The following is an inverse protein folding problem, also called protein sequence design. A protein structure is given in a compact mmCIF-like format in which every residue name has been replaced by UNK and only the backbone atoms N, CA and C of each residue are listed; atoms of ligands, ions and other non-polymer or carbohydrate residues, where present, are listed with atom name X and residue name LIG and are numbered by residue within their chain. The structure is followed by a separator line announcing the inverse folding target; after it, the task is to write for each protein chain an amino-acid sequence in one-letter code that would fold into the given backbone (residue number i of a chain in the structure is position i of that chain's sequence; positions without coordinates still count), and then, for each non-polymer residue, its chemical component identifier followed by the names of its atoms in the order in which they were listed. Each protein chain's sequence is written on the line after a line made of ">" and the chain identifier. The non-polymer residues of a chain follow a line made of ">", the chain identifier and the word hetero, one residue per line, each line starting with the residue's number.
data_IF_993479610516
#
_entry.id   IF_993479610516
#
_cell.length_a   1.000
_cell.length_b   1.000
_cell.length_c   1.000
_cell.angle_alpha   90.00
_cell.angle_beta   90.00
_cell.angle_gamma   90.00
#
_symmetry.space_group_name_H-M   'P 1'
#
loop_
_entity.id
_entity.type
_entity.pdbx_description
1 polymer ?
#
# COMPACT_ATOMS: atom_id res chain seq x y z
N UNK A 1 16.38 -34.19 -19.20
CA UNK A 1 15.44 -33.84 -18.95
C UNK A 1 15.15 -32.69 -18.08
N UNK A 2 14.96 -31.65 -18.65
CA UNK A 2 15.74 -30.52 -17.61
C UNK A 2 13.90 -30.25 -17.22
N UNK A 3 13.73 -30.49 -16.21
CA UNK A 3 11.87 -30.18 -15.11
C UNK A 3 12.47 -28.89 -14.91
N UNK A 4 11.87 -27.60 -16.41
CA UNK A 4 11.66 -26.83 -15.76
C UNK A 4 10.55 -26.69 -14.83
N UNK A 5 10.47 -26.41 -13.33
CA UNK A 5 9.79 -25.89 -12.37
C UNK A 5 9.08 -24.94 -12.86
N UNK A 6 7.44 -25.21 -13.07
CA UNK A 6 6.44 -23.99 -13.34
C UNK A 6 6.89 -22.62 -11.96
N UNK A 7 7.98 -22.40 -11.91
CA UNK A 7 8.60 -21.51 -11.08
C UNK A 7 7.16 -19.66 -10.63
N UNK A 8 6.49 -19.31 -10.00
CA UNK A 8 6.05 -18.26 -10.66
C UNK A 8 6.96 -17.02 -11.34
N UNK A 9 6.11 -17.13 -12.16
CA UNK A 9 6.68 -15.95 -13.75
C UNK A 9 6.54 -14.89 -13.02
N UNK A 10 8.02 -13.85 -13.06
CA UNK A 10 8.05 -12.47 -12.17
C UNK A 10 8.35 -12.03 -13.35
N UNK A 11 7.70 -10.54 -13.70
CA UNK A 11 8.33 -9.35 -14.72
C UNK A 11 8.31 -8.77 -13.76
N UNK A 12 9.15 -7.20 -14.56
CA UNK A 12 9.94 -6.45 -14.28
C UNK A 12 9.20 -5.23 -15.21
N UNK A 13 8.31 -4.20 -14.99
CA UNK A 13 7.90 -3.14 -15.69
C UNK A 13 8.72 -2.46 -15.34
N UNK A 14 9.57 -1.20 -16.10
CA UNK A 14 10.18 -0.72 -15.91
C UNK A 14 9.16 1.29 -16.34
N UNK A 15 9.13 1.47 -15.73
CA UNK A 15 8.38 3.43 -16.59
C UNK A 15 8.87 4.41 -15.80
N UNK A 16 8.98 5.25 -16.56
CA UNK A 16 9.07 6.39 -16.44
C UNK A 16 8.14 7.53 -16.25
N UNK A 17 7.14 7.92 -15.11
CA UNK A 17 6.23 9.25 -14.99
C UNK A 17 6.85 10.63 -14.87
N UNK A 18 6.99 11.20 -15.73
CA UNK A 18 7.53 12.43 -15.41
C UNK A 18 6.47 13.46 -14.84
N UNK A 19 6.78 12.81 -13.31
CA UNK A 19 6.17 13.56 -12.26
C UNK A 19 6.56 14.65 -12.07
N UNK A 20 6.58 16.18 -11.66
CA UNK A 20 6.44 17.09 -11.39
C UNK A 20 7.83 17.28 -10.41
N UNK A 21 8.93 17.57 -10.51
CA UNK A 21 10.28 17.45 -9.86
C UNK A 21 10.28 18.78 -9.55
N UNK A 22 10.86 18.95 -8.26
CA UNK A 22 11.12 20.56 -7.64
C UNK A 22 12.85 20.06 -7.67
N UNK A 23 13.37 19.20 -7.77
CA UNK A 23 14.63 18.35 -7.37
C UNK A 23 15.09 17.40 -8.95
N UNK A 24 16.52 18.14 -8.86
CA UNK A 24 17.25 16.84 -9.83
C UNK A 24 17.43 15.48 -9.39
N UNK A 25 17.33 15.26 -8.22
CA UNK A 25 17.05 14.21 -7.46
C UNK A 25 15.50 13.66 -7.60
N UNK A 26 14.85 14.25 -7.00
CA UNK A 26 13.40 13.65 -7.21
C UNK A 26 13.22 13.27 -8.82
N UNK A 27 13.86 14.20 -9.83
CA UNK A 27 13.76 13.93 -11.70
C UNK A 27 14.63 12.72 -11.46
N UNK A 28 15.47 12.13 -11.07
CA UNK A 28 16.28 11.24 -11.02
C UNK A 28 15.27 9.86 -10.88
N UNK A 29 15.02 10.14 -9.54
CA UNK A 29 14.64 8.65 -8.96
C UNK A 29 12.65 8.79 -9.56
N UNK A 30 12.07 9.52 -9.89
CA UNK A 30 10.59 9.31 -11.21
C UNK A 30 11.44 8.70 -12.00
N UNK A 31 12.47 8.95 -12.76
CA UNK A 31 13.11 8.22 -14.08
C UNK A 31 13.04 6.95 -14.01
N UNK A 32 13.23 6.22 -12.77
CA UNK A 32 13.65 5.42 -12.29
C UNK A 32 12.69 3.81 -11.67
N UNK A 33 11.14 4.31 -11.49
CA UNK A 33 10.37 3.74 -10.62
C UNK A 33 10.26 2.10 -11.73
N UNK A 34 9.57 1.03 -10.79
CA UNK A 34 9.79 -0.11 -11.35
C UNK A 34 8.09 -0.75 -10.91
N UNK A 35 7.74 -1.31 -11.34
CA UNK A 35 5.97 -2.14 -11.09
C UNK A 35 6.64 -3.92 -11.04
N UNK A 36 6.05 -4.55 -10.27
CA UNK A 36 6.29 -6.19 -10.45
C UNK A 36 4.93 -6.90 -10.35
N UNK A 37 5.27 -7.59 -11.86
CA UNK A 37 3.95 -8.89 -11.62
C UNK A 37 4.60 -10.31 -11.77
N UNK A 38 3.30 -10.97 -10.94
CA UNK A 38 3.74 -12.51 -10.44
C UNK A 38 2.24 -12.65 -11.11
N UNK A 39 2.62 -14.23 -11.52
CA UNK A 39 1.33 -14.89 -12.46
C UNK A 39 1.56 -16.59 -12.43
N UNK A 40 0.93 -17.24 -12.47
CA UNK A 40 0.93 -18.71 -12.88
C UNK A 40 1.18 -18.92 -14.24
N UNK A 41 1.30 -17.65 -14.89
CA UNK A 41 1.94 -17.78 -16.37
C UNK A 41 2.53 -16.66 -16.75
N UNK A 42 3.38 -16.61 -17.86
CA UNK A 42 4.04 -15.61 -17.91
C UNK A 42 3.12 -14.35 -18.57
N UNK A 43 2.06 -14.49 -19.39
CA UNK A 43 0.77 -13.52 -20.27
C UNK A 43 0.31 -12.98 -18.30
N UNK A 44 0.21 -13.65 -17.11
CA UNK A 44 -0.24 -13.21 -16.37
C UNK A 44 0.34 -12.13 -15.07
N UNK A 45 1.55 -12.82 -15.40
CA UNK A 45 2.90 -12.11 -14.67
C UNK A 45 3.13 -10.71 -15.40
N UNK A 46 3.18 -10.76 -16.82
CA UNK A 46 3.49 -9.78 -17.30
C UNK A 46 1.93 -8.63 -17.36
N UNK A 47 1.00 -8.91 -17.05
CA UNK A 47 -0.31 -8.43 -17.59
C UNK A 47 -0.68 -7.79 -15.92
N UNK A 48 -0.02 -8.26 -14.76
CA UNK A 48 0.28 -8.06 -13.69
C UNK A 48 1.41 -6.90 -13.26
N UNK A 49 2.66 -7.04 -14.20
CA UNK A 49 3.45 -5.53 -14.20
C UNK A 49 2.85 -4.76 -15.10
N UNK A 50 2.01 -4.31 -15.88
CA UNK A 50 1.92 -3.39 -16.52
C UNK A 50 0.52 -2.58 -15.92
N UNK A 51 -0.17 -3.32 -15.22
CA UNK A 51 -1.32 -2.83 -14.95
C UNK A 51 -1.06 -2.55 -13.60
N UNK A 52 -0.22 -3.10 -12.36
CA UNK A 52 0.56 -2.15 -11.67
C UNK A 52 1.27 -0.89 -12.04
N UNK A 53 2.02 -0.45 -13.31
CA UNK A 53 2.52 0.71 -13.74
C UNK A 53 1.20 1.53 -14.10
N UNK A 54 0.18 1.10 -14.48
CA UNK A 54 -1.53 2.31 -14.66
C UNK A 54 -1.63 2.55 -13.54
N UNK A 55 -1.37 1.47 -12.80
CA UNK A 55 -1.68 2.43 -11.04
C UNK A 55 -1.25 3.16 -11.07
N UNK A 56 0.20 3.05 -10.60
CA UNK A 56 1.32 3.61 -10.01
C UNK A 56 1.03 5.26 -10.80
N UNK A 57 0.70 5.11 -12.36
CA UNK A 57 -0.06 6.29 -12.86
C UNK A 57 -0.74 7.25 -12.57
N UNK A 58 -2.10 6.57 -12.41
CA UNK A 58 -3.19 7.05 -11.85
C UNK A 58 -3.28 7.78 -10.42
N UNK A 59 -2.49 7.48 -9.84
CA UNK A 59 -1.83 8.20 -8.49
C UNK A 59 -1.33 9.06 -8.48
N UNK A 60 -0.50 9.56 -9.65
CA UNK A 60 0.77 10.86 -9.92
C UNK A 60 -0.76 12.03 -10.03
N UNK A 61 -0.49 13.02 -9.22
CA UNK A 61 -1.19 14.17 -9.61
C UNK A 61 -0.60 15.00 -10.99
N UNK A 62 -2.07 15.42 -11.87
CA UNK A 62 -1.25 15.29 -13.71
C UNK A 62 -1.37 17.08 -13.47
N UNK A 63 -2.69 17.47 -12.39
CA UNK A 63 -3.09 19.01 -12.32
C UNK A 63 -4.32 19.16 -12.74
N UNK A 64 -5.00 18.34 -13.42
CA UNK A 64 -6.62 18.62 -13.99
C UNK A 64 -7.24 18.13 -13.08
N UNK A 65 -7.10 17.43 -11.82
CA UNK A 65 -8.14 17.02 -11.10
C UNK A 65 -9.00 17.93 -10.49
N UNK A 66 -10.04 17.12 -10.35
CA UNK A 66 -11.17 18.01 -9.27
C UNK A 66 -10.73 18.46 -8.45
N UNK A 67 -10.61 20.01 -7.82
CA UNK A 67 -10.35 20.44 -6.60
C UNK A 67 -10.69 21.97 -6.47
N UNK A 68 -10.88 22.12 -4.97
CA UNK A 68 -11.43 23.54 -4.64
C UNK A 68 -10.68 23.57 -3.35
N UNK A 69 -10.47 25.04 -3.31
CA UNK A 69 -9.65 25.52 -2.23
C UNK A 69 -10.62 25.94 -0.78
N UNK A 70 -11.04 25.52 0.67
CA UNK A 70 -11.81 25.79 1.13
C UNK A 70 -10.87 25.72 2.77
N UNK A 71 -11.46 26.34 3.66
CA UNK A 71 -10.98 25.59 5.00
C UNK A 71 -12.18 24.46 5.38
N UNK A 72 -11.67 23.61 6.10
CA UNK A 72 -12.61 22.11 6.71
C UNK A 72 -14.36 23.12 7.24
N UNK A 73 -13.37 24.09 7.91
CA UNK A 73 -14.95 24.46 8.84
C UNK A 73 -16.23 25.00 8.17
N UNK A 74 -15.69 25.39 6.69
CA UNK A 74 -16.68 26.16 6.09
C UNK A 74 -17.34 25.07 5.01
N UNK A 75 -17.34 23.98 5.29
CA UNK A 75 -18.01 22.68 4.85
C UNK A 75 -19.37 22.39 5.34
N UNK A 76 -20.34 22.12 4.81
CA UNK A 76 -21.47 21.08 5.73
C UNK A 76 -21.17 20.08 6.66
N UNK A 77 -21.81 20.17 7.85
CA UNK A 77 -21.14 18.60 8.74
C UNK A 77 -21.23 17.24 7.11
N UNK A 78 -20.27 16.45 8.09
CA UNK A 78 -20.34 15.24 6.89
C UNK A 78 -19.82 15.19 5.24
N UNK A 79 -19.53 16.68 5.15
CA UNK A 79 -19.24 16.66 3.66
C UNK A 79 -18.03 16.54 3.11
N UNK A 80 -17.02 16.69 4.17
CA UNK A 80 -15.64 16.74 4.30
C UNK A 80 -14.90 15.78 5.61
N UNK A 81 -13.97 15.24 4.83
CA UNK A 81 -13.32 14.36 5.98
C UNK A 81 -11.54 14.75 6.32
N UNK A 82 -12.24 15.17 7.75
CA UNK A 82 -10.22 15.69 7.97
C UNK A 82 -9.50 14.29 8.63
N UNK A 83 -8.73 14.46 7.77
CA UNK A 83 -7.17 13.69 7.91
C UNK A 83 -7.13 12.99 9.11
N UNK A 84 -7.08 14.11 10.29
CA UNK A 84 -6.66 13.31 11.02
C UNK A 84 -7.67 12.83 12.07
N UNK A 85 -8.91 12.74 11.88
CA UNK A 85 -9.96 11.39 12.28
C UNK A 85 -10.18 10.45 11.54
N UNK A 86 -9.12 10.29 10.12
CA UNK A 86 -9.08 8.87 10.00
C UNK A 86 -7.48 8.19 9.62
N UNK A 87 -6.55 8.82 9.82
CA UNK A 87 -5.09 8.19 10.25
C UNK A 87 -5.09 8.17 11.38
N UNK A 88 -5.85 7.80 12.34
CA UNK A 88 -5.68 6.78 13.47
C UNK A 88 -4.52 7.02 14.64
N UNK A 89 -3.75 8.11 14.22
CA UNK A 89 -2.56 8.61 15.23
C UNK A 89 -3.50 9.00 16.92
N UNK A 90 -2.50 8.34 17.13
CA UNK A 90 -2.40 9.08 18.78
C UNK A 90 -2.49 10.24 18.99
N UNK A 91 -3.12 10.54 19.94
CA UNK A 91 -2.49 12.18 20.93
C UNK A 91 -1.26 12.09 21.06
N UNK A 92 -0.41 11.07 21.79
CA UNK A 92 0.83 11.15 21.88
C UNK A 92 1.91 10.84 21.05
N UNK A 93 1.38 10.22 19.63
CA UNK A 93 2.53 10.19 18.37
C UNK A 93 2.74 11.79 18.21
N UNK A 94 0.76 12.42 18.00
CA UNK A 94 1.14 13.92 17.29
C UNK A 94 1.64 14.58 18.24
N UNK A 95 1.67 14.44 19.69
CA UNK A 95 2.79 15.14 20.07
C UNK A 95 4.09 14.92 20.33
N UNK A 96 4.55 13.83 20.23
CA UNK A 96 6.02 13.69 19.98
C UNK A 96 6.91 13.33 18.70
N UNK A 97 6.15 14.40 17.69
CA UNK A 97 6.04 14.53 15.72
C UNK A 97 7.33 15.07 15.55
N UNK A 98 7.72 15.53 16.52
CA UNK A 98 9.09 16.42 15.81
C UNK A 98 10.19 15.53 16.68
N UNK A 99 10.13 14.67 17.45
CA UNK A 99 11.29 13.89 18.23
C UNK A 99 12.08 12.93 16.75
N UNK A 100 13.34 12.54 17.22
CA UNK A 100 13.89 12.38 15.74
C UNK A 100 13.50 10.73 16.07
N UNK A 101 12.99 10.28 14.85
CA UNK A 101 12.48 9.89 13.90
C UNK A 101 13.58 8.88 13.68
N UNK A 102 13.37 7.59 14.17
CA UNK A 102 14.49 6.12 13.77
C UNK A 102 14.55 6.16 12.33
N UNK A 103 15.64 5.72 11.80
CA UNK A 103 16.10 5.64 10.29
C UNK A 103 15.01 4.74 9.69
N UNK A 104 14.22 4.74 9.05
CA UNK A 104 13.44 4.45 8.45
C UNK A 104 11.95 4.00 8.75
N UNK A 105 11.48 4.87 10.16
CA UNK A 105 10.16 5.27 10.05
C UNK A 105 9.32 6.37 9.62
N UNK A 106 8.25 6.21 9.51
CA UNK A 106 7.62 7.44 8.53
C UNK A 106 7.43 8.47 9.23
N UNK A 107 8.09 9.70 9.63
CA UNK A 107 7.54 10.81 10.46
C UNK A 107 5.65 11.24 10.34
N UNK A 108 5.25 11.11 11.77
CA UNK A 108 3.98 12.10 11.95
C UNK A 108 3.55 12.77 11.20
N UNK A 109 3.21 12.95 10.45
CA UNK A 109 2.39 14.24 10.08
C UNK A 109 2.64 15.52 10.85
N UNK A 110 2.39 16.91 10.72
CA UNK A 110 1.38 17.71 11.47
C UNK A 110 0.09 17.61 11.12
N UNK A 111 -0.78 18.24 12.01
CA UNK A 111 -2.25 18.03 11.66
C UNK A 111 -2.81 19.00 10.95
N UNK A 112 -3.39 18.86 10.11
CA UNK A 112 -4.12 19.40 9.35
C UNK A 112 -5.28 20.63 10.30
N UNK A 113 -4.96 21.69 10.45
CA UNK A 113 -6.14 22.87 11.44
C UNK A 113 -7.26 22.83 10.60
N UNK A 114 -8.33 22.85 11.08
CA UNK A 114 -10.22 22.71 10.84
C UNK A 114 -10.15 23.82 9.57
N UNK A 115 -9.30 25.38 10.15
CA UNK A 115 -9.10 26.44 9.39
C UNK A 115 -8.23 26.65 8.76
N UNK A 116 -7.38 26.03 8.49
CA UNK A 116 -6.13 25.86 7.28
C UNK A 116 -7.21 25.84 6.14
N UNK A 117 -6.58 26.76 4.95
CA UNK A 117 -7.11 26.73 3.57
C UNK A 117 -6.69 26.03 2.83
N UNK A 118 -6.77 25.06 2.40
CA UNK A 118 -6.20 23.81 1.99
C UNK A 118 -7.07 23.09 1.07
N UNK A 119 -6.40 22.79 -0.37
CA UNK A 119 -7.10 22.43 -1.44
C UNK A 119 -7.68 20.69 -1.40
N UNK A 120 -8.95 20.35 -1.67
CA UNK A 120 -10.25 19.18 -1.54
C UNK A 120 -10.60 19.43 -2.87
N UNK A 121 -10.16 17.47 -2.67
CA UNK A 121 -10.56 16.59 -4.01
C UNK A 121 -11.94 15.95 -3.80
N UNK A 122 -13.13 15.67 -4.37
CA UNK A 122 -14.44 15.01 -4.18
C UNK A 122 -13.38 13.10 -3.86
N UNK A 123 -13.87 12.51 -2.92
CA UNK A 123 -14.04 11.24 -3.07
C UNK A 123 -15.45 10.68 -2.68
N UNK A 124 -15.83 9.54 -3.49
CA UNK A 124 -16.71 8.43 -3.49
C UNK A 124 -16.82 7.73 -2.00
N UNK A 125 -17.58 8.14 -0.87
CA UNK A 125 -17.65 7.07 -0.08
C UNK A 125 -18.57 5.95 0.14
N UNK A 126 -18.13 4.85 0.07
CA UNK A 126 -18.67 3.11 -0.41
C UNK A 126 -19.90 3.21 0.70
N UNK A 127 -19.36 3.83 2.00
CA UNK A 127 -19.95 3.75 3.25
C UNK A 127 -21.51 4.33 3.26
N UNK A 128 -21.50 5.64 2.58
CA UNK A 128 -22.47 6.78 3.13
C UNK A 128 -22.98 7.02 1.63
N UNK A 129 -22.64 6.26 0.21
CA UNK A 129 -22.98 6.01 -1.13
C UNK A 129 -23.14 7.64 -1.80
N UNK A 130 -21.95 8.71 -1.55
CA UNK A 130 -22.36 10.09 -1.80
C UNK A 130 -20.20 10.41 -1.71
N UNK A 131 -20.55 11.52 -2.57
CA UNK A 131 -19.51 12.47 -2.39
C UNK A 131 -19.22 13.18 -1.20
N UNK A 132 -17.83 12.65 -0.86
CA UNK A 132 -17.22 13.65 0.25
C UNK A 132 -15.95 14.55 -0.31
N UNK A 133 -15.49 15.57 0.22
CA UNK A 133 -13.87 16.01 0.30
C UNK A 133 -12.88 15.20 1.35
N UNK A 134 -11.82 14.98 0.64
CA UNK A 134 -10.83 14.72 0.98
C UNK A 134 -9.50 15.43 0.76
N UNK A 135 -8.81 15.92 1.39
CA UNK A 135 -7.24 16.75 1.21
C UNK A 135 -6.78 16.40 0.31
N UNK A 136 -6.70 16.90 -0.94
CA UNK A 136 -6.19 16.37 -2.34
C UNK A 136 -4.22 15.91 -1.83
N UNK A 137 -3.89 16.96 -1.41
CA UNK A 137 -2.66 16.41 -1.15
C UNK A 137 -2.31 15.01 -0.30
N UNK A 138 -3.39 14.31 0.14
CA UNK A 138 -3.44 13.17 0.54
C UNK A 138 -3.93 11.79 -0.14
N UNK A 139 -4.30 12.37 -1.75
CA UNK A 139 -4.98 11.34 -2.35
C UNK A 139 -3.74 11.02 -3.75
N UNK A 140 -3.06 12.13 -3.61
CA UNK A 140 -2.14 12.28 -4.89
C UNK A 140 -0.77 12.11 -4.53
N UNK A 141 0.39 11.13 -4.81
CA UNK A 141 1.38 11.12 -5.27
C UNK A 141 2.63 12.44 -5.49
N UNK A 142 3.30 12.84 -4.53
CA UNK A 142 4.06 13.71 -5.39
C UNK A 142 3.02 15.35 -4.91
N UNK A 143 2.31 15.31 -4.69
CA UNK A 143 1.40 16.53 -4.38
C UNK A 143 0.99 17.43 -3.04
N UNK A 144 1.13 18.54 -2.58
CA UNK A 144 0.81 18.99 -1.45
C UNK A 144 1.61 18.82 -0.47
N UNK A 145 2.75 18.22 -0.59
CA UNK A 145 4.14 18.10 0.66
C UNK A 145 3.58 17.09 1.87
N UNK A 146 2.48 16.90 1.48
CA UNK A 146 2.37 14.94 2.14
C UNK A 146 2.55 14.23 1.92
N UNK A 147 3.28 13.01 2.97
CA UNK A 147 2.97 11.70 2.64
C UNK A 147 2.19 10.84 1.96
N UNK A 148 2.11 10.60 0.87
CA UNK A 148 1.51 9.06 0.75
C UNK A 148 2.23 8.02 0.05
N UNK A 149 0.81 6.90 0.33
CA UNK A 149 1.40 5.74 -0.03
C UNK A 149 0.79 4.87 -0.84
N UNK A 150 0.66 3.82 -1.79
CA UNK A 150 -0.16 3.19 -2.59
C UNK A 150 -0.76 2.59 -2.04
N UNK A 151 -0.81 2.06 -0.67
CA UNK A 151 -1.92 0.97 0.01
C UNK A 151 -3.34 1.64 0.02
N UNK A 152 -3.92 0.16 -1.30
CA UNK A 152 -5.36 0.98 -1.65
C UNK A 152 -5.47 1.46 -2.63
N UNK A 153 -4.63 1.57 -3.69
CA UNK A 153 -4.40 1.75 -5.62
C UNK A 153 -4.74 0.66 -5.58
N UNK A 154 -5.38 0.33 -6.71
CA UNK A 154 -5.70 -0.70 -7.88
C UNK A 154 -6.06 -0.72 -8.96
N UNK A 155 -6.00 -1.51 -9.86
CA UNK A 155 -6.15 -1.50 -11.57
C UNK A 155 -7.00 -2.50 -11.51
N UNK A 156 -7.74 -2.55 -12.43
CA UNK A 156 -8.50 -3.53 -13.13
C UNK A 156 -9.34 -3.61 -14.07
N UNK A 157 -10.22 -4.45 -15.10
CA UNK A 157 -10.35 -4.38 -16.10
C UNK A 157 -11.71 -3.74 -15.99
N UNK A 158 -12.64 -3.27 -14.76
CA UNK A 158 -13.55 -2.80 -14.44
C UNK A 158 -13.37 -1.65 -13.05
N UNK A 159 -14.01 -0.58 -13.00
CA UNK A 159 -14.33 0.24 -12.13
C UNK A 159 -14.44 -0.51 -10.89
N UNK A 160 -15.37 -1.47 -10.84
CA UNK A 160 -16.09 -1.98 -9.58
C UNK A 160 -14.38 -3.38 -9.23
N UNK A 161 -13.93 -3.77 -10.11
CA UNK A 161 -12.91 -4.95 -10.16
C UNK A 161 -11.53 -3.81 -9.32
N UNK A 162 -11.63 -2.88 -9.66
CA UNK A 162 -10.81 -2.32 -9.43
C UNK A 162 -10.87 -1.31 -7.92
N UNK A 163 -12.20 -1.46 -7.28
CA UNK A 163 -12.07 -1.01 -6.05
C UNK A 163 -12.24 -2.16 -5.05
N UNK A 164 -12.84 -3.81 -5.04
CA UNK A 164 -12.71 -4.49 -4.83
C UNK A 164 -11.20 -5.13 -4.36
N UNK A 165 -10.47 -5.10 -5.53
CA UNK A 165 -8.84 -5.21 -5.49
C UNK A 165 -7.97 -4.12 -4.22
N UNK A 166 -8.36 -3.17 -4.32
CA UNK A 166 -7.88 -1.53 -3.78
C UNK A 166 -8.88 -2.16 -2.09
N UNK A 167 -9.79 -2.43 -2.22
CA UNK A 167 -10.32 -2.46 -0.58
C UNK A 167 -9.78 -3.52 0.03
N UNK A 168 -9.24 -4.70 -0.66
CA UNK A 168 -8.73 -5.93 -0.29
C UNK A 168 -7.41 -6.40 0.18
N UNK A 169 -6.96 -5.54 -0.71
CA UNK A 169 -5.31 -4.82 -0.28
C UNK A 169 -5.07 -3.94 0.81
N UNK A 170 -6.26 -2.72 1.11
CA UNK A 170 -6.73 -1.72 2.87
C UNK A 170 -6.84 -3.36 3.95
N UNK A 171 -7.23 -3.96 3.82
CA UNK A 171 -7.64 -5.20 4.67
C UNK A 171 -6.66 -5.82 4.84
N UNK A 172 -6.31 -6.14 3.87
CA UNK A 172 -4.17 -7.20 4.01
C UNK A 172 -3.55 -6.64 4.37
N UNK A 173 -2.89 -5.33 4.63
CA UNK A 173 -2.29 -4.32 4.74
C UNK A 173 -2.49 -4.05 5.96
N UNK A 174 -3.80 -4.16 6.74
CA UNK A 174 -4.28 -3.51 8.31
C UNK A 174 -4.12 -5.10 9.04
N UNK A 175 -4.47 -6.41 8.29
CA UNK A 175 -4.27 -7.44 9.30
C UNK A 175 -2.54 -7.75 9.41
N UNK A 176 -2.25 -7.17 8.40
CA UNK A 176 -0.62 -7.57 8.65
C UNK A 176 -0.09 -6.83 9.32
N UNK A 177 -0.41 -5.57 10.01
CA UNK A 177 -0.41 -4.63 10.06
C UNK A 177 -0.29 -5.07 11.92
N UNK A 178 -1.67 -5.33 12.00
CA UNK A 178 -2.26 -5.64 13.33
C UNK A 178 -1.03 -7.05 14.01
N UNK A 179 -1.01 -8.07 13.02
CA UNK A 179 -0.12 -9.00 13.17
C UNK A 179 1.11 -9.18 14.00
N UNK A 180 1.91 -7.97 13.12
CA UNK A 180 3.24 -8.19 12.89
C UNK A 180 3.81 -6.86 14.36
N UNK A 181 3.43 -5.58 13.91
CA UNK A 181 3.67 -4.89 15.14
C UNK A 181 3.35 -5.37 17.01
N UNK A 182 1.91 -6.19 16.75
CA UNK A 182 1.64 -7.30 17.99
C UNK A 182 2.12 -8.13 18.48
N UNK A 183 2.93 -9.09 17.58
CA UNK A 183 3.89 -10.29 17.34
C UNK A 183 2.67 -11.15 17.76
N UNK A 184 1.59 -11.43 16.71
CA UNK A 184 0.73 -11.65 17.16
C UNK A 184 0.75 -13.29 17.19
N UNK A 185 1.06 -14.91 17.84
CA UNK A 185 0.59 -15.78 17.46
C UNK A 185 -0.63 -16.00 16.40
N UNK A 186 -0.32 -16.77 15.07
CA UNK A 186 -1.88 -17.04 14.60
C UNK A 186 -2.06 -18.50 13.76
N UNK A 187 -2.72 -19.27 13.52
CA UNK A 187 -2.89 -20.98 13.40
C UNK A 187 -2.25 -21.20 12.16
N UNK A 188 -1.56 -22.26 11.69
CA UNK A 188 -1.44 -22.44 10.38
C UNK A 188 -2.04 -22.41 9.70
N UNK A 189 -2.70 -22.33 8.40
CA UNK A 189 -3.62 -22.43 6.91
C UNK A 189 -2.86 -23.72 6.94
N UNK A 190 -4.39 -24.63 7.27
CA UNK A 190 -3.94 -25.85 6.23
C UNK A 190 -4.38 -26.11 5.28
N UNK A 191 -3.35 -26.30 4.33
CA UNK A 191 -3.22 -25.95 3.15
C UNK A 191 -4.20 -27.40 2.56
N UNK A 192 -3.90 -28.29 3.06
CA UNK A 192 -4.85 -29.83 2.60
C UNK A 192 -6.41 -29.32 2.25
N UNK A 193 -6.51 -27.97 3.06
CA UNK A 193 -8.39 -28.21 2.85
C UNK A 193 -8.68 -27.38 1.70
N UNK A 194 -8.10 -27.00 0.79
CA UNK A 194 -8.08 -26.22 -0.61
C UNK A 194 -7.69 -27.16 -1.49
N UNK A 195 -9.10 -27.93 -2.27
CA UNK A 195 -8.79 -28.26 -3.46
C UNK A 195 -8.60 -27.40 -4.64
N UNK A 196 -7.46 -27.29 -4.69
CA UNK A 196 -7.18 -26.05 -5.56
C UNK A 196 -5.42 -26.72 -6.15
N UNK A 197 -5.70 -27.25 -7.79
CA UNK A 197 -4.42 -28.10 -8.19
C UNK A 197 -3.26 -27.18 -8.54
N UNK A 198 -3.35 -26.01 -8.77
CA UNK A 198 -1.78 -25.15 -8.38
C UNK A 198 -1.79 -25.09 -6.76
N UNK A 199 -2.75 -25.13 -5.73
CA UNK A 199 -1.64 -25.84 -4.38
C UNK A 199 -1.64 -26.48 -4.15
N UNK A 200 -1.88 -27.50 -4.69
CA UNK A 200 -1.29 -29.52 -4.72
C UNK A 200 0.20 -29.31 -5.37
N UNK A 201 0.25 -28.77 -6.66
CA UNK A 201 1.25 -28.24 -7.71
C UNK A 201 2.66 -28.27 -6.74
N UNK A 202 2.19 -26.45 -6.19
CA UNK A 202 3.12 -26.02 -5.19
C UNK A 202 3.52 -26.74 -3.92
N UNK A 203 3.04 -27.22 -3.69
CA UNK A 203 3.07 -28.16 -1.83
C UNK A 203 3.81 -29.39 -2.26
N UNK A 204 3.30 -30.19 -3.53
CA UNK A 204 4.40 -31.49 -3.91
C UNK A 204 5.81 -30.55 -4.30
N UNK A 205 5.87 -29.57 -4.93
CA UNK A 205 7.02 -28.82 -5.24
C UNK A 205 7.83 -28.56 -4.25
N UNK A 206 7.54 -28.04 -3.20
CA UNK A 206 8.34 -27.24 -1.60
C UNK A 206 8.42 -28.21 -1.01
N UNK A 207 7.72 -29.71 -0.67
CA UNK A 207 8.34 -30.87 -0.16
C UNK A 207 9.26 -31.86 -0.84
N UNK A 208 9.29 -31.62 -2.14
CA UNK A 208 11.11 -31.92 -2.39
C UNK A 208 12.01 -31.08 -2.30
N UNK A 209 11.82 -29.62 -2.19
CA UNK A 209 13.09 -28.77 -1.83
C UNK A 209 13.12 -28.98 -0.39
N UNK A 210 13.14 -29.14 0.73
CA UNK A 210 13.35 -29.90 2.05
C UNK A 210 14.44 -28.76 2.65
N UNK A 211 15.63 -27.44 2.06
CA UNK A 211 15.72 -26.34 1.88
C UNK A 211 14.93 -25.10 2.26
N UNK A 212 14.30 -25.18 1.46
CA UNK A 212 13.32 -23.71 1.51
C UNK A 212 12.51 -23.75 2.25
N UNK A 213 12.05 -25.34 2.67
CA UNK A 213 10.55 -25.12 3.96
C UNK A 213 11.66 -24.63 5.22
N UNK A 214 12.83 -25.12 5.66
CA UNK A 214 13.35 -24.34 6.73
C UNK A 214 13.45 -23.09 6.45
N UNK A 215 13.68 -22.35 5.40
CA UNK A 215 14.03 -20.72 5.12
C UNK A 215 12.19 -20.15 5.78
N UNK A 216 11.93 -20.52 5.35
CA UNK A 216 10.58 -19.60 6.10
C UNK A 216 10.37 -19.93 7.64
N UNK A 217 10.29 -21.34 7.87
CA UNK A 217 9.98 -21.68 9.67
C UNK A 217 11.40 -21.16 9.99
N UNK A 218 12.32 -20.82 9.92
CA UNK A 218 13.70 -19.87 10.17
C UNK A 218 13.34 -18.30 10.26
N UNK A 219 12.72 -17.85 9.15
CA UNK A 219 12.71 -16.65 9.20
C UNK A 219 11.22 -16.26 10.35
N UNK A 220 10.53 -17.10 10.28
CA UNK A 220 9.44 -17.14 11.63
C UNK A 220 9.72 -17.50 12.79
N UNK A 221 10.44 -18.01 12.95
CA UNK A 221 12.01 -18.38 13.95
C UNK A 221 12.42 -17.35 14.78
N UNK A 222 13.39 -16.49 13.75
CA UNK A 222 13.89 -15.44 13.64
C UNK A 222 13.12 -14.55 14.19
N UNK A 223 11.68 -14.26 13.61
CA UNK A 223 11.06 -12.83 14.58
C UNK A 223 10.38 -13.27 15.87
N UNK A 224 10.65 -14.48 16.09
CA UNK A 224 10.03 -14.96 17.70
C UNK A 224 11.10 -14.57 18.76
N UNK A 225 12.73 -14.65 18.50
CA UNK A 225 13.93 -14.42 18.98
C UNK A 225 14.29 -12.88 19.19
N UNK A 226 13.66 -12.12 18.84
CA UNK A 226 13.85 -10.44 19.15
C UNK A 226 13.58 -10.27 20.44
N UNK A 227 14.24 -10.25 21.24
CA UNK A 227 13.37 -10.15 22.65
C UNK A 227 13.05 -8.74 23.02
N UNK A 228 12.53 -8.78 23.85
CA UNK A 228 11.76 -7.52 24.58
C UNK A 228 12.92 -6.37 24.45
N UNK A 229 12.87 -5.56 23.93
CA UNK A 229 13.12 -4.20 23.86
C UNK A 229 13.63 -3.53 24.94
N UNK A 230 14.43 -3.62 26.10
CA UNK A 230 15.04 -3.15 26.84
C UNK A 230 13.98 -1.58 27.29
N UNK A 231 13.08 -1.67 28.04
CA UNK A 231 12.39 -0.35 28.44
C UNK A 231 13.28 0.41 29.39
N UNK A 232 14.27 1.55 28.92
CA UNK A 232 14.92 2.37 29.74
C UNK A 232 14.22 4.24 29.28
#
# INVERSE_FOLDING_TARGET
>A
MDGDLPMNTNFFAQHNFSAPAVSVDQLRSGLSGGSFGKGSTAEQAEASALMEAIERYSGIFQGDEIRLTRRFVDFPEGEAILSNNVQLLSEAQFASRHEQVADGAHPVPDPIEPDAKIEWSPVWSLRDRRFKYFPTGLLYFFYGGFHTDSNGCAAGNTREEAIVQGFLELVERDAYAIWWYNRLRRPEIDLTQFDDSYIRDLRSQFADHAASASFASDMFRRSSRLGPLAST
#
